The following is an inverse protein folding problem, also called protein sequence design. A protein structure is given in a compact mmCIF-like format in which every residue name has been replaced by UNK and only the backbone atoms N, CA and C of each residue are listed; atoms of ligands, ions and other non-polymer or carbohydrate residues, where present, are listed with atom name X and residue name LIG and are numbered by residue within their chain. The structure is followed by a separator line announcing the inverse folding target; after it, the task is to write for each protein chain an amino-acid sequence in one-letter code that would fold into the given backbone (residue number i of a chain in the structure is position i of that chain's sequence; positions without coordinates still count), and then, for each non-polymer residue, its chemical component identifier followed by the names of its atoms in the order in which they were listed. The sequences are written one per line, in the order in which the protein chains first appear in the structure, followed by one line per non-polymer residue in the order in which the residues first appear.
data_IF_736117539416
#
_entry.id   IF_736117539416
#
_cell.length_a   1.000
_cell.length_b   1.000
_cell.length_c   1.000
_cell.angle_alpha   90.00
_cell.angle_beta   90.00
_cell.angle_gamma   90.00
#
_symmetry.space_group_name_H-M   'P 1'
#
loop_
_entity.id
_entity.type
_entity.pdbx_description
1 polymer ?
#
# COMPACT_ATOMS: atom_id res chain seq x y z
N UNK A 1 2.01 6.82 -22.51
CA UNK A 1 2.84 7.94 -22.13
C UNK A 1 3.67 7.58 -20.98
N UNK A 2 5.03 8.22 -21.04
CA UNK A 2 6.02 7.87 -20.02
C UNK A 2 6.44 9.46 -19.26
N UNK A 3 6.34 9.42 -18.01
CA UNK A 3 7.21 10.41 -16.98
C UNK A 3 7.89 9.77 -16.14
N UNK A 4 8.88 10.83 -15.84
CA UNK A 4 10.52 10.36 -15.07
C UNK A 4 9.65 10.71 -13.62
N UNK A 5 9.58 9.35 -12.38
CA UNK A 5 9.00 9.38 -11.77
C UNK A 5 10.17 9.42 -10.56
N UNK A 6 10.92 10.17 -9.57
CA UNK A 6 11.89 9.22 -8.55
C UNK A 6 10.79 9.69 -7.46
N UNK A 7 10.45 9.37 -6.30
CA UNK A 7 9.85 9.92 -4.95
C UNK A 7 10.69 9.59 -4.14
N UNK A 8 11.68 8.96 -4.10
CA UNK A 8 13.05 8.81 -3.10
C UNK A 8 13.75 10.11 -2.48
N UNK A 9 13.27 10.21 -1.32
CA UNK A 9 14.04 12.10 -0.62
C UNK A 9 15.16 12.11 -0.70
N UNK A 10 16.37 11.23 -1.32
CA UNK A 10 17.74 11.84 -1.42
C UNK A 10 17.95 11.77 -3.30
N UNK A 11 16.77 12.05 -3.93
CA UNK A 11 16.70 12.01 -5.69
C UNK A 11 17.42 11.42 -6.15
N UNK A 12 18.14 9.96 -5.44
CA UNK A 12 19.40 9.13 -6.34
C UNK A 12 18.78 8.24 -6.97
N UNK A 13 19.31 7.85 -8.51
CA UNK A 13 18.77 6.62 -9.13
C UNK A 13 19.15 5.45 -8.45
N UNK A 14 20.46 5.40 -7.15
CA UNK A 14 20.72 4.55 -6.52
C UNK A 14 20.54 3.57 -5.32
N UNK A 15 18.83 3.51 -5.49
CA UNK A 15 18.04 3.40 -5.05
C UNK A 15 17.93 1.88 -5.25
N UNK A 16 18.98 0.45 -5.48
CA UNK A 16 18.57 -0.47 -5.72
C UNK A 16 16.99 -0.89 -5.14
N UNK A 17 16.04 -2.24 -5.95
CA UNK A 17 15.24 -2.70 -5.35
C UNK A 17 14.31 -1.84 -4.54
N UNK A 18 13.69 -0.54 -4.63
CA UNK A 18 12.87 0.10 -4.17
C UNK A 18 11.29 0.59 -5.46
N UNK A 19 11.22 -0.24 -5.92
CA UNK A 19 10.32 -0.05 -7.27
C UNK A 19 8.95 -0.36 -6.86
N UNK A 20 8.68 -1.58 -6.16
CA UNK A 20 7.85 -1.41 -4.87
C UNK A 20 7.40 0.43 -4.54
N UNK A 21 8.03 0.42 -3.40
CA UNK A 21 7.82 1.66 -2.89
C UNK A 21 7.29 2.60 -4.09
N UNK A 22 8.22 2.55 -5.19
CA UNK A 22 7.68 3.81 -5.57
C UNK A 22 6.25 3.77 -6.45
N UNK A 23 5.72 2.47 -7.22
CA UNK A 23 4.98 2.26 -7.95
C UNK A 23 3.65 2.36 -6.70
N UNK A 24 3.78 1.82 -5.07
CA UNK A 24 2.67 2.19 -4.68
C UNK A 24 2.66 3.85 -4.48
N UNK A 25 3.61 4.84 -3.81
CA UNK A 25 3.48 5.77 -4.20
C UNK A 25 3.12 6.65 -5.25
N UNK A 26 3.19 6.46 -6.23
CA UNK A 26 2.62 6.78 -7.37
C UNK A 26 1.09 6.14 -7.55
N UNK A 27 0.71 5.29 -7.20
CA UNK A 27 -0.63 4.96 -7.02
C UNK A 27 -1.42 5.31 -6.22
N UNK A 28 -0.75 5.36 -5.10
CA UNK A 28 -1.64 5.98 -3.76
C UNK A 28 -1.49 7.31 -3.14
N UNK A 29 -0.50 8.51 -4.09
CA UNK A 29 0.17 9.53 -3.83
C UNK A 29 0.42 9.85 -2.22
N UNK A 30 0.97 8.92 -1.63
CA UNK A 30 1.20 8.74 -0.11
C UNK A 30 2.78 9.59 -0.09
N UNK A 31 3.33 9.94 0.94
CA UNK A 31 4.86 10.42 1.35
C UNK A 31 5.29 8.78 1.08
N UNK A 32 6.94 9.09 0.41
CA UNK A 32 8.00 8.15 0.15
C UNK A 32 8.23 7.08 1.63
N UNK A 33 8.40 7.86 2.72
CA UNK A 33 8.75 7.86 4.22
C UNK A 33 7.51 7.06 4.68
N UNK A 34 5.95 7.52 4.30
CA UNK A 34 5.00 6.65 4.93
C UNK A 34 4.89 5.99 4.90
N UNK A 35 5.30 5.69 3.03
CA UNK A 35 5.32 4.02 2.31
C UNK A 35 6.12 3.07 3.16
N UNK A 36 7.68 3.66 3.42
CA UNK A 36 8.31 2.67 4.02
C UNK A 36 7.83 1.81 5.09
N UNK A 37 7.79 3.24 6.08
CA UNK A 37 7.44 2.92 7.41
C UNK A 37 6.24 1.42 7.01
N UNK A 38 5.22 2.00 6.62
CA UNK A 38 3.87 1.14 6.37
C UNK A 38 4.59 0.02 5.82
N UNK A 39 5.14 -0.61 5.18
CA UNK A 39 5.82 -1.82 4.36
C UNK A 39 6.98 -2.45 5.18
N UNK A 40 7.53 -1.60 6.12
CA UNK A 40 8.57 -2.44 7.17
C UNK A 40 7.19 -3.01 8.78
N UNK A 41 6.60 -2.16 8.65
CA UNK A 41 5.67 -2.41 9.89
C UNK A 41 4.49 -3.56 9.76
N UNK A 42 4.18 -4.13 8.46
CA UNK A 42 3.38 -4.62 7.77
C UNK A 42 4.14 -6.18 7.65
N UNK A 43 5.64 -5.99 7.33
CA UNK A 43 7.01 -7.29 6.95
C UNK A 43 7.03 -7.87 8.61
N UNK A 44 6.88 -6.68 9.61
CA UNK A 44 7.31 -6.97 11.46
C UNK A 44 6.15 -7.73 11.69
N UNK A 45 4.59 -7.63 11.35
CA UNK A 45 3.73 -8.06 11.72
C UNK A 45 3.40 -9.83 10.99
N UNK A 46 3.72 -9.82 9.67
CA UNK A 46 3.57 -10.78 8.72
C UNK A 46 4.95 -11.81 9.38
N UNK A 47 5.73 -11.51 10.40
CA UNK A 47 6.65 -11.97 10.10
C UNK A 47 7.78 -12.57 9.19
N UNK A 48 7.40 -11.56 7.92
CA UNK A 48 8.60 -11.83 6.95
C UNK A 48 9.75 -11.32 6.90
N UNK A 49 10.41 -11.72 5.94
CA UNK A 49 12.18 -11.96 6.35
C UNK A 49 12.37 -10.91 5.07
N UNK A 50 12.06 -10.56 4.24
CA UNK A 50 12.46 -9.52 3.07
C UNK A 50 10.66 -8.78 2.47
N UNK A 51 10.38 -7.88 2.14
CA UNK A 51 9.28 -6.84 1.81
C UNK A 51 9.49 -7.35 -0.26
N UNK A 52 10.52 -7.24 -0.41
CA UNK A 52 10.62 -7.04 -1.94
C UNK A 52 10.68 -8.72 -2.48
N UNK A 53 10.70 -10.03 -1.38
CA UNK A 53 10.76 -11.32 -1.65
C UNK A 53 9.73 -12.18 -1.44
N UNK A 54 8.93 -12.99 -2.14
CA UNK A 54 8.13 -13.65 -2.60
C UNK A 54 6.75 -13.12 -2.12
N UNK A 55 5.36 -13.33 -1.52
CA UNK A 55 4.09 -13.09 -2.20
C UNK A 55 4.06 -11.64 -0.93
N UNK A 56 4.99 -11.18 -0.32
CA UNK A 56 4.54 -10.13 0.17
C UNK A 56 3.76 -9.23 0.24
N UNK A 57 5.06 -7.98 -0.98
CA UNK A 57 4.23 -6.91 -1.78
C UNK A 57 3.07 -7.50 -2.32
N UNK A 58 2.89 -8.54 -2.77
CA UNK A 58 1.57 -8.68 -3.49
C UNK A 58 0.35 -8.92 -2.49
N UNK A 59 0.68 -9.60 -1.64
CA UNK A 59 -0.30 -9.37 -0.09
C UNK A 59 -1.05 -8.13 0.45
N UNK A 60 0.14 -7.12 0.32
CA UNK A 60 0.08 -6.09 0.99
C UNK A 60 -0.87 -5.01 -0.28
N UNK A 61 -0.39 -5.32 -1.46
CA UNK A 61 -0.98 -4.63 -2.16
C UNK A 61 -2.96 -5.01 -1.95
N UNK A 62 -3.14 -6.14 -2.30
CA UNK A 62 -4.61 -6.83 -1.76
C UNK A 62 -4.86 -6.65 -0.34
N UNK A 63 -4.16 -6.80 0.45
CA UNK A 63 -5.01 -6.76 1.98
C UNK A 63 -4.60 -5.40 2.48
N UNK A 64 -4.13 -4.37 2.17
CA UNK A 64 -3.61 -3.13 2.79
C UNK A 64 -4.42 -2.02 1.80
N UNK A 65 -3.81 -1.96 0.43
CA UNK A 65 -4.03 -1.42 -0.71
C UNK A 65 -5.59 -1.41 -1.20
N UNK A 66 -6.12 -2.45 -0.99
CA UNK A 66 -7.12 -2.89 -1.97
C UNK A 66 -6.95 -3.43 -2.85
N UNK A 67 -5.61 -3.51 -3.78
CA UNK A 67 -5.59 -4.11 -5.33
C UNK A 67 -6.26 -5.27 -5.88
N UNK A 68 -7.33 -4.74 -6.95
CA UNK A 68 -7.30 -5.49 -7.61
C UNK A 68 -6.58 -6.15 -8.92
N UNK A 69 -6.69 -7.72 -8.70
CA UNK A 69 -5.71 -8.47 -9.29
C UNK A 69 -6.44 -8.72 -11.06
N UNK A 70 -5.55 -7.91 -11.53
CA UNK A 70 -6.16 -8.28 -13.45
C UNK A 70 -4.85 -8.93 -13.88
N UNK A 71 -5.18 -10.20 -15.04
CA UNK A 71 -4.67 -11.19 -15.54
C UNK A 71 -5.00 -11.24 -16.76
N UNK A 72 -3.76 -11.03 -17.86
CA UNK A 72 -4.10 -11.28 -19.29
C UNK A 72 -3.87 -12.86 -19.56
N UNK A 73 -4.92 -12.84 -21.04
CA UNK A 73 -4.88 -14.23 -21.59
C UNK A 73 -3.87 -14.05 -22.91
N UNK A 74 -3.33 -12.83 -23.55
CA UNK A 74 -2.16 -12.85 -24.13
C UNK A 74 -0.70 -11.74 -23.21
N UNK A 75 -0.03 -11.91 -24.28
CA UNK A 75 0.94 -11.04 -23.57
C UNK A 75 0.42 -9.70 -24.24
N UNK A 76 0.76 -8.94 -23.22
CA UNK A 76 0.91 -7.30 -23.27
C UNK A 76 2.24 -6.90 -22.57
N UNK A 77 2.44 -5.36 -23.13
CA UNK A 77 3.67 -4.41 -23.13
C UNK A 77 2.67 -3.92 -21.84
N UNK A 78 3.41 -3.23 -20.58
CA UNK A 78 3.50 -2.00 -19.87
C UNK A 78 2.47 -0.75 -20.54
N UNK A 79 2.88 -0.47 -22.57
CA UNK A 79 2.78 1.07 -23.05
C UNK A 79 1.07 0.19 -23.29
N UNK A 80 0.91 -0.96 -23.61
CA UNK A 80 -0.42 -1.34 -24.45
C UNK A 80 -1.44 -1.19 -23.51
N UNK A 81 -0.92 -1.68 -22.64
CA UNK A 81 -2.02 -1.29 -21.23
C UNK A 81 -2.12 -0.08 -20.57
N UNK A 82 -1.14 0.46 -20.44
CA UNK A 82 -1.47 2.27 -20.32
C UNK A 82 -2.29 3.16 -21.46
N UNK A 83 -2.14 2.83 -22.85
CA UNK A 83 -2.60 3.30 -24.07
C UNK A 83 -4.42 2.92 -23.91
N UNK A 84 -4.89 1.53 -23.48
CA UNK A 84 -5.79 0.89 -23.67
C UNK A 84 -6.71 1.22 -21.75
N UNK A 85 -6.09 1.98 -20.96
CA UNK A 85 -6.75 2.56 -19.57
C UNK A 85 -6.32 3.68 -19.40
N UNK A 86 -7.05 4.59 -20.09
CA UNK A 86 -6.51 6.08 -20.58
C UNK A 86 -6.95 7.06 -18.76
N UNK A 87 -7.72 6.04 -17.60
CA UNK A 87 -7.51 6.45 -16.57
C UNK A 87 -7.67 5.60 -15.30
N UNK A 88 -7.29 5.99 -14.35
CA UNK A 88 -7.17 4.94 -13.15
C UNK A 88 -5.48 5.23 -12.78
N UNK A 89 -5.73 3.96 -11.96
CA UNK A 89 -4.60 3.66 -11.12
C UNK A 89 -3.89 2.33 -10.64
N UNK A 90 -2.74 1.75 -11.38
CA UNK A 90 -2.20 0.24 -11.29
C UNK A 90 -0.97 0.40 -11.29
N UNK A 91 -0.74 -0.92 -10.25
CA UNK A 91 0.98 -1.18 -10.22
C UNK A 91 0.64 -1.92 -11.23
N UNK A 92 2.08 -2.04 -12.33
CA UNK A 92 2.50 -2.77 -12.98
C UNK A 92 3.32 -3.67 -12.22
N UNK A 93 2.93 -5.37 -12.32
CA UNK A 93 3.86 -6.37 -12.15
C UNK A 93 4.73 -6.50 -13.36
N UNK A 94 6.34 -6.46 -13.74
CA UNK A 94 7.09 -7.25 -14.36
C UNK A 94 8.08 -8.05 -14.35
N UNK A 95 8.51 -8.81 -14.65
CA UNK A 95 9.86 -9.63 -14.37
C UNK A 95 10.75 -8.52 -14.05
N UNK A 96 11.41 -9.11 -12.56
CA UNK A 96 12.07 -8.64 -11.58
C UNK A 96 12.32 -6.81 -11.39
N UNK A 97 11.09 -6.24 -11.67
CA UNK A 97 10.06 -4.91 -11.80
C UNK A 97 8.86 -4.68 -11.23
N UNK A 98 8.78 -3.55 -10.78
CA UNK A 98 7.00 -2.89 -10.49
C UNK A 98 7.24 -1.63 -10.91
N UNK A 99 6.51 -1.07 -11.88
CA UNK A 99 6.38 0.20 -12.14
C UNK A 99 4.77 1.08 -11.78
N UNK A 100 4.63 2.16 -11.87
CA UNK A 100 2.92 2.18 -11.65
C UNK A 100 2.49 2.89 -13.38
N UNK A 101 0.62 2.81 -13.42
CA UNK A 101 0.41 3.29 -14.61
C UNK A 101 -0.41 4.27 -13.86
N UNK A 102 -0.79 5.50 -14.02
CA UNK A 102 -1.67 6.54 -13.73
C UNK A 102 -2.45 7.21 -14.80
N UNK A 103 -3.42 7.30 -14.92
CA UNK A 103 -4.39 7.75 -16.07
C UNK A 103 -3.62 7.88 -17.50
N UNK A 104 -3.04 6.30 -17.63
CA UNK A 104 -2.75 6.15 -18.62
C UNK A 104 -1.41 6.18 -19.24
N UNK A 105 -0.67 6.83 -17.88
CA UNK A 105 0.74 7.47 -17.82
C UNK A 105 1.52 6.55 -16.99
N UNK A 106 2.81 6.12 -17.83
CA UNK A 106 3.56 4.93 -16.95
C UNK A 106 4.56 5.79 -15.82
N UNK A 107 4.27 5.89 -14.65
CA UNK A 107 5.00 6.32 -13.69
C UNK A 107 6.49 6.00 -13.30
N UNK A 108 7.89 5.84 -13.70
CA UNK A 108 9.40 5.29 -13.25
C UNK A 108 10.26 6.16 -13.02
N UNK A 109 11.51 5.76 -12.81
CA UNK A 109 12.81 6.05 -12.89
C UNK A 109 13.49 5.88 -14.69
N UNK A 110 12.93 5.17 -15.21
CA UNK A 110 13.28 4.63 -16.61
C UNK A 110 11.90 4.42 -17.50
N UNK A 111 12.09 4.38 -19.10
CA UNK A 111 10.74 4.14 -19.81
C UNK A 111 10.80 2.55 -19.76
N UNK A 112 9.70 1.90 -18.77
CA UNK A 112 9.60 0.61 -19.15
C UNK A 112 8.67 0.27 -20.20
N UNK A 113 7.84 0.59 -20.67
CA UNK A 113 6.83 0.39 -21.59
C UNK A 113 7.00 -0.86 -22.29
N UNK A 114 7.53 -0.87 -22.85
CA UNK A 114 8.61 -1.91 -23.71
C UNK A 114 8.01 -3.20 -22.63
N UNK A 115 7.92 -3.48 -21.45
CA UNK A 115 8.65 -5.08 -20.79
C UNK A 115 7.09 -5.28 -21.16
N UNK A 116 6.83 -6.77 -20.93
CA UNK A 116 6.11 -7.56 -20.70
C UNK A 116 5.02 -7.65 -19.13
N UNK A 117 4.47 -7.09 -18.92
CA UNK A 117 3.42 -7.76 -17.85
C UNK A 117 3.03 -9.13 -17.46
N UNK A 118 2.97 -9.41 -16.16
CA UNK A 118 2.89 -10.34 -15.55
C UNK A 118 1.12 -10.09 -15.28
N UNK A 119 1.19 -9.23 -14.50
CA UNK A 119 0.00 -9.03 -14.31
C UNK A 119 -0.56 -8.00 -13.61
N UNK A 120 -1.19 -7.15 -13.67
CA UNK A 120 -1.92 -5.24 -12.86
C UNK A 120 -2.44 -5.46 -11.93
N UNK A 121 -2.40 -4.69 -10.49
CA UNK A 121 -3.50 -4.23 -9.58
C UNK A 121 -4.19 -3.30 -10.36
N UNK A 122 -5.44 -3.39 -10.08
CA UNK A 122 -5.98 -1.58 -10.46
C UNK A 122 -6.07 -1.56 -8.54
N UNK A 123 -5.81 0.05 -8.42
CA UNK A 123 -5.72 0.27 -7.27
C UNK A 123 -7.42 1.37 -7.00
N UNK A 124 -8.28 0.72 -6.19
CA UNK A 124 -9.54 1.52 -6.17
C UNK A 124 -9.69 2.31 -5.02
N UNK A 125 -8.90 1.97 -3.69
CA UNK A 125 -9.29 3.09 -2.74
C UNK A 125 -8.73 3.90 -3.28
N UNK A 126 -9.29 5.41 -2.45
CA UNK A 126 -9.04 6.99 -2.83
C UNK A 126 -7.69 7.41 -3.02
N UNK A 127 -7.41 8.39 -3.40
CA UNK A 127 -5.41 8.85 -3.70
C UNK A 127 -5.49 9.56 -1.91
N UNK A 128 -4.40 9.23 -1.51
CA UNK A 128 -4.32 9.54 -0.25
C UNK A 128 -3.68 10.74 0.18
N UNK A 129 -4.98 11.50 0.45
CA UNK A 129 -5.27 13.40 0.56
C UNK A 129 -4.35 13.06 2.09
N UNK A 130 -3.08 14.49 2.10
CA UNK A 130 -2.35 14.51 3.30
C UNK A 130 -3.40 14.98 4.06
N UNK A 131 -3.33 14.24 5.26
CA UNK A 131 -4.50 14.86 6.20
C UNK A 131 -4.53 16.20 6.74
N UNK A 132 -5.75 16.73 6.13
CA UNK A 132 -5.74 18.63 6.86
C UNK A 132 -5.98 17.99 8.59
N UNK A 133 -4.67 18.12 8.99
CA UNK A 133 -5.13 18.10 10.42
C UNK A 133 -5.75 19.31 11.35
N UNK A 134 -6.26 20.29 10.63
CA UNK A 134 -7.00 21.28 11.26
C UNK A 134 -8.45 20.16 10.73
N UNK A 135 -8.72 19.06 10.93
CA UNK A 135 -10.01 19.06 10.76
C UNK A 135 -9.50 17.56 11.51
N UNK A 136 -10.61 17.70 12.71
CA UNK A 136 -10.43 16.31 13.67
C UNK A 136 -10.37 14.93 13.83
N UNK A 137 -11.12 15.11 12.33
CA UNK A 137 -11.60 13.38 11.98
C UNK A 137 -10.80 12.40 11.91
N UNK A 138 -9.23 12.76 11.72
CA UNK A 138 -8.12 11.40 11.86
C UNK A 138 -8.07 11.39 13.29
N UNK A 139 -7.59 11.94 14.05
CA UNK A 139 -7.07 12.00 15.51
C UNK A 139 -7.28 10.19 15.94
N UNK A 140 -8.66 10.04 15.84
CA UNK A 140 -9.52 8.68 16.58
C UNK A 140 -9.57 7.96 16.20
N UNK A 141 -8.86 7.39 14.33
CA UNK A 141 -9.44 6.13 13.97
C UNK A 141 -8.95 4.94 14.77
N UNK A 142 -8.12 5.22 15.39
CA UNK A 142 -7.52 3.95 16.38
C UNK A 142 -7.19 4.45 17.62
N UNK A 143 -7.39 3.81 18.59
CA UNK A 143 -6.48 4.03 20.37
C UNK A 143 -5.98 2.88 20.35
N UNK A 144 -4.46 3.37 20.99
CA UNK A 144 -3.49 2.00 21.34
C UNK A 144 -3.77 2.35 23.02
N UNK A 145 -3.84 1.42 24.16
CA UNK A 145 -3.51 0.84 25.46
C UNK A 145 -2.50 -0.04 25.97
N UNK A 146 -1.67 0.16 26.43
CA UNK A 146 -0.71 -1.01 26.64
C UNK A 146 -1.15 -1.68 27.81
N UNK A 147 -0.98 -2.90 27.73
CA UNK A 147 -1.76 -4.01 28.68
C UNK A 147 -1.04 -4.86 29.53
N UNK A 148 0.52 -4.94 28.85
CA UNK A 148 1.56 -5.34 29.36
C UNK A 148 2.91 -4.85 28.97
N UNK A 149 4.04 -4.93 28.78
CA UNK A 149 5.56 -4.58 28.92
C UNK A 149 5.32 -5.68 27.57
N UNK A 150 4.53 -6.54 27.02
CA UNK A 150 5.33 -7.07 25.73
C UNK A 150 3.78 -7.04 24.85
N UNK A 151 2.47 -6.91 25.03
CA UNK A 151 1.22 -6.68 24.56
C UNK A 151 0.57 -5.35 24.52
N UNK A 152 -0.20 -4.57 23.79
CA UNK A 152 -0.71 -3.22 23.36
C UNK A 152 -2.17 -3.88 22.89
N UNK A 153 -3.26 -3.28 23.35
CA UNK A 153 -4.67 -3.53 22.92
C UNK A 153 -4.95 -2.07 22.11
N UNK A 154 -5.01 -2.22 20.66
CA UNK A 154 -5.63 -1.58 19.80
C UNK A 154 -6.83 -1.46 19.24
N UNK A 155 -7.57 -0.34 19.39
CA UNK A 155 -8.81 -0.11 19.09
C UNK A 155 -9.19 0.76 17.33
N UNK A 156 -9.72 -0.13 16.66
CA UNK A 156 -9.60 0.67 15.28
C UNK A 156 -11.69 1.44 15.12
N UNK A 157 -11.72 2.26 14.81
CA UNK A 157 -13.00 2.83 14.95
C UNK A 157 -13.68 2.82 13.66
N UNK A 158 -14.52 2.71 13.16
CA UNK A 158 -15.56 2.99 11.69
C UNK A 158 -16.22 4.07 11.52
N UNK A 159 -15.87 5.34 12.99
CA UNK A 159 -16.48 6.64 12.61
C UNK A 159 -17.84 6.93 12.88
N UNK A 160 -18.43 5.49 13.00
CA UNK A 160 -20.04 5.35 13.39
C UNK A 160 -19.68 5.33 14.93
N UNK A 161 -19.06 5.18 15.83
CA UNK A 161 -19.27 4.90 17.25
C UNK A 161 -18.87 2.90 17.10
N UNK A 162 -18.74 2.02 16.35
CA UNK A 162 -18.09 0.84 16.17
C UNK A 162 -16.86 0.82 16.28
N UNK A 163 -16.22 -0.44 16.60
CA UNK A 163 -14.77 -0.51 16.75
C UNK A 163 -14.50 -2.19 16.94
N UNK A 164 -13.29 -2.52 16.16
CA UNK A 164 -12.71 -3.88 16.10
C UNK A 164 -11.31 -3.47 17.24
N UNK A 165 -11.37 -4.80 18.05
CA UNK A 165 -10.01 -4.39 19.01
C UNK A 165 -9.14 -5.86 18.53
N UNK A 166 -7.87 -5.33 18.96
CA UNK A 166 -7.06 -6.53 18.69
C UNK A 166 -5.78 -6.04 19.64
N UNK A 167 -5.00 -7.08 20.22
CA UNK A 167 -4.06 -7.35 20.40
C UNK A 167 -2.73 -7.93 19.92
N UNK A 168 -1.46 -7.12 20.25
CA UNK A 168 -0.39 -6.71 19.44
C UNK A 168 0.94 -6.56 20.44
N UNK A 169 1.84 -7.37 20.00
CA UNK A 169 3.19 -7.24 20.56
C UNK A 169 3.62 -5.07 21.07
N UNK A 170 3.79 -4.94 21.57
CA UNK A 170 4.00 -3.88 22.31
C UNK A 170 5.12 -2.79 21.40
N UNK A 171 5.75 -3.26 20.97
CA UNK A 171 6.92 -3.04 20.43
C UNK A 171 6.82 -2.40 18.68
N UNK A 172 5.27 -3.20 18.35
CA UNK A 172 5.00 -3.18 16.89
C UNK A 172 3.50 -2.26 16.71
N UNK A 173 3.52 -1.79 18.03
CA UNK A 173 2.35 -0.49 18.06
C UNK A 173 2.46 0.62 17.14
N UNK A 174 3.43 1.71 17.49
CA UNK A 174 3.50 2.39 16.42
C UNK A 174 3.37 2.27 15.09
N UNK A 175 4.04 1.04 14.61
CA UNK A 175 4.17 0.59 12.59
C UNK A 175 2.95 0.63 12.79
N UNK A 176 2.39 -0.39 13.33
CA UNK A 176 0.61 -0.98 13.15
C UNK A 176 -0.23 0.40 13.06
N UNK A 177 -0.81 1.64 14.26
CA UNK A 177 -1.44 2.90 13.82
C UNK A 177 -0.66 3.25 12.31
N UNK A 178 0.36 3.18 12.24
CA UNK A 178 1.06 4.41 11.22
C UNK A 178 0.09 2.92 9.71
N UNK A 179 0.55 1.88 9.79
CA UNK A 179 -0.48 1.21 8.73
C UNK A 179 -1.74 1.38 8.62
N UNK A 180 -2.51 1.36 9.68
CA UNK A 180 -4.18 1.71 9.89
C UNK A 180 -4.07 2.59 9.61
N UNK A 181 -3.23 4.02 9.84
CA UNK A 181 -3.34 6.00 9.23
C UNK A 181 -4.04 5.69 8.21
N UNK A 182 -2.64 4.79 6.95
CA UNK A 182 -2.32 5.05 5.76
C UNK A 182 -3.68 3.85 4.81
N UNK A 183 -3.71 2.69 5.48
CA UNK A 183 -4.76 2.59 4.93
C UNK A 183 -6.00 2.50 4.15
N UNK A 184 -6.94 3.54 4.96
CA UNK A 184 -8.09 4.29 4.27
C UNK A 184 -9.15 3.65 5.01
N UNK A 185 -8.78 2.98 6.65
CA UNK A 185 -9.55 1.99 6.90
C UNK A 185 -10.35 0.19 6.75
N UNK A 186 -9.31 -0.12 5.17
CA UNK A 186 -9.69 -1.59 5.08
C UNK A 186 -9.16 -2.47 6.17
N UNK A 187 -9.03 -2.23 7.04
CA UNK A 187 -8.39 -2.73 8.16
C UNK A 187 -9.91 -3.42 9.04
N UNK A 188 -10.68 -2.58 8.71
CA UNK A 188 -11.90 -2.53 9.14
C UNK A 188 -12.81 -3.65 8.54
N UNK A 189 -12.88 -4.04 7.14
CA UNK A 189 -13.68 -4.92 6.54
C UNK A 189 -12.87 -5.91 6.60
N UNK A 190 -12.16 -6.49 6.96
CA UNK A 190 -11.16 -7.79 7.18
C UNK A 190 -11.73 -8.28 8.18
N UNK A 191 -11.79 -7.03 9.32
CA UNK A 191 -12.44 -7.45 10.69
C UNK A 191 -13.40 -8.23 10.84
N UNK A 192 -14.78 -7.34 10.42
CA UNK A 192 -16.10 -7.76 10.09
C UNK A 192 -16.41 -9.11 10.01
N UNK A 193 -15.67 -9.78 9.20
CA UNK A 193 -15.98 -11.50 9.08
C UNK A 193 -15.26 -12.09 10.61
N UNK A 194 -14.38 -11.77 11.14
CA UNK A 194 -13.54 -12.15 12.15
C UNK A 194 -14.12 -12.18 13.48
N UNK A 195 -14.87 -11.03 13.67
CA UNK A 195 -15.21 -10.12 15.18
C UNK A 195 -16.73 -10.82 15.01
N UNK A 196 -17.19 -12.01 14.49
CA UNK A 196 -18.71 -12.47 15.08
C UNK A 196 -18.61 -14.22 15.34
N UNK A 197 -17.46 -14.32 16.17
CA UNK A 197 -17.78 -15.54 17.47
C UNK A 197 -17.48 -14.97 18.07
N UNK A 198 -18.72 -15.03 19.04
CA UNK A 198 -19.61 -14.99 20.35
C UNK A 198 -18.21 -14.46 21.60
#
# INVERSE_FOLDING_TARGET
MYKYFNPHPKGTDTAVGDCVKRSIVATTGMDYMAVQKALNAYKKITGAKSFNSGRNPFRYVEEVLGGEKITFTAKMTAKEFCDSHPAGRYILDMEEHWSACVDGCIYDTWDCGDRILNFVYRITTEPYKKPDFSKQVFKNCCTSERISDTETRIRIYDGNGTFVERKIPTELTAGYVLCLQHSHYRYFDLDRDQGQTE
#
